data_IF_068428495769
#
_entry.id   IF_068428495769
#
_cell.length_a   1.000
_cell.length_b   1.000
_cell.length_c   1.000
_cell.angle_alpha   90.00
_cell.angle_beta   90.00
_cell.angle_gamma   90.00
#
_symmetry.space_group_name_H-M   'P 1'
#
loop_
_entity.id
_entity.type
_entity.pdbx_description
1 polymer ?
#
# COMPACT_ATOMS: atom_id res chain seq x y z
N UNK A 1 -31.82 10.84 -2.78
CA UNK A 1 -30.95 9.97 -2.76
C UNK A 1 -29.85 9.13 -4.22
N UNK A 2 -29.12 10.43 -3.92
CA UNK A 2 -28.11 10.75 -5.63
C UNK A 2 -27.33 9.51 -5.32
N UNK A 3 -27.48 8.48 -6.71
CA UNK A 3 -26.57 7.26 -6.50
C UNK A 3 -25.34 8.00 -7.19
N UNK A 4 -24.50 8.19 -6.37
CA UNK A 4 -22.99 7.74 -6.94
C UNK A 4 -22.59 7.21 -8.22
N UNK A 5 -23.03 7.65 -9.01
CA UNK A 5 -22.06 6.75 -10.45
C UNK A 5 -20.82 6.47 -9.86
N UNK A 6 -20.54 4.83 -9.82
CA UNK A 6 -19.55 4.27 -9.91
C UNK A 6 -18.19 5.17 -10.62
N UNK A 7 -17.09 5.96 -10.24
CA UNK A 7 -16.05 6.41 -10.73
C UNK A 7 -15.24 5.62 -11.67
N UNK A 8 -14.99 6.55 -12.98
CA UNK A 8 -14.50 5.91 -14.24
C UNK A 8 -13.85 5.29 -13.68
N UNK A 9 -12.90 3.90 -14.12
CA UNK A 9 -12.01 3.00 -13.96
C UNK A 9 -10.43 4.15 -14.31
N UNK A 10 -9.88 4.56 -13.52
CA UNK A 10 -8.40 5.11 -13.48
C UNK A 10 -8.11 4.62 -14.54
N UNK A 11 -7.56 4.59 -15.35
CA UNK A 11 -6.33 4.16 -16.01
C UNK A 11 -4.98 5.04 -16.64
N UNK A 12 -4.26 5.56 -15.56
CA UNK A 12 -3.40 6.16 -15.74
C UNK A 12 -2.12 5.43 -16.54
N UNK A 13 -1.29 6.37 -17.29
CA UNK A 13 -0.45 5.81 -17.65
C UNK A 13 0.80 5.39 -17.20
N UNK A 14 1.19 6.53 -16.22
CA UNK A 14 2.48 6.23 -15.08
C UNK A 14 1.76 6.33 -13.69
N UNK A 15 2.19 5.07 -12.86
CA UNK A 15 1.88 5.02 -11.30
C UNK A 15 2.87 4.74 -10.79
N UNK A 16 2.78 5.75 -9.79
CA UNK A 16 3.74 5.88 -8.44
C UNK A 16 2.97 5.41 -7.22
N UNK A 17 3.27 3.97 -6.42
CA UNK A 17 3.32 3.40 -5.36
C UNK A 17 4.28 3.70 -4.52
N UNK A 18 3.89 3.72 -3.22
CA UNK A 18 4.71 4.29 -1.94
C UNK A 18 3.86 3.75 -0.81
N UNK A 19 5.02 3.13 0.10
CA UNK A 19 4.52 2.62 1.33
C UNK A 19 5.64 2.64 2.16
N UNK A 20 5.25 3.74 4.04
CA UNK A 20 6.44 4.22 4.65
C UNK A 20 5.90 3.83 5.82
N UNK A 21 4.80 2.87 6.09
CA UNK A 21 4.08 2.22 7.21
C UNK A 21 4.81 1.16 8.18
N UNK A 22 5.04 0.02 7.70
CA UNK A 22 6.12 -0.50 7.94
C UNK A 22 8.30 0.02 7.87
N UNK A 23 8.96 -0.79 8.89
CA UNK A 23 10.10 -0.51 8.63
C UNK A 23 11.14 -0.11 7.45
N UNK A 24 10.24 -0.95 6.01
CA UNK A 24 10.25 -0.75 4.73
C UNK A 24 9.97 0.54 4.22
N UNK A 25 10.89 1.08 3.33
CA UNK A 25 10.23 1.66 2.40
C UNK A 25 10.27 1.29 1.21
N UNK A 26 9.61 1.32 0.62
CA UNK A 26 8.63 0.65 -0.64
C UNK A 26 8.40 1.28 -1.64
N UNK A 27 9.07 1.11 -2.64
CA UNK A 27 7.99 1.60 -3.44
C UNK A 27 7.82 1.14 -4.85
N UNK A 28 7.04 1.42 -5.93
CA UNK A 28 6.80 0.69 -6.92
C UNK A 28 6.46 1.89 -8.21
N UNK A 29 6.65 1.68 -9.32
CA UNK A 29 6.63 2.76 -10.62
C UNK A 29 6.15 1.40 -11.64
N UNK A 30 5.14 1.80 -11.98
CA UNK A 30 4.25 1.40 -13.31
C UNK A 30 4.15 2.27 -14.99
N UNK A 31 4.26 1.86 -15.72
CA UNK A 31 4.13 2.94 -17.21
C UNK A 31 3.92 1.59 -17.61
N UNK A 32 3.43 1.96 -19.41
CA UNK A 32 3.22 1.13 -20.67
C UNK A 32 4.47 0.37 -21.10
N UNK A 33 5.46 0.60 -20.66
CA UNK A 33 6.77 -0.13 -21.31
C UNK A 33 6.83 -0.99 -19.90
N UNK A 34 6.67 -0.92 -18.93
CA UNK A 34 6.90 -2.10 -18.02
C UNK A 34 6.71 -1.74 -16.17
N UNK A 35 7.26 -2.01 -15.40
CA UNK A 35 7.45 -2.12 -14.20
C UNK A 35 8.80 -2.14 -13.15
N UNK A 36 8.93 -1.03 -12.38
CA UNK A 36 9.94 -1.38 -11.55
C UNK A 36 9.70 -0.98 -9.51
N UNK A 37 10.01 -2.18 -9.12
CA UNK A 37 10.04 -1.79 -7.56
C UNK A 37 11.36 -1.73 -6.48
N UNK A 38 11.33 -1.37 -5.55
CA UNK A 38 12.20 -1.31 -4.68
C UNK A 38 11.59 -0.88 -3.28
N UNK A 39 12.38 -2.28 -2.39
CA UNK A 39 12.16 -2.63 -0.86
C UNK A 39 13.15 -2.63 0.01
N UNK A 40 13.25 -1.44 0.96
CA UNK A 40 14.48 -1.01 1.45
C UNK A 40 14.28 -1.31 2.86
N UNK A 41 14.82 -2.61 3.38
CA UNK A 41 14.75 -1.96 5.19
C UNK A 41 15.58 -0.38 5.47
N UNK A 42 14.97 0.63 6.54
CA UNK A 42 15.41 1.73 6.62
C UNK A 42 14.96 2.31 8.04
N UNK A 43 14.19 1.38 8.72
CA UNK A 43 13.74 1.79 10.35
C UNK A 43 13.19 3.15 10.31
N UNK A 44 13.63 4.44 10.22
CA UNK A 44 12.96 5.38 10.97
C UNK A 44 13.50 6.43 9.78
N UNK A 45 14.40 6.38 8.76
CA UNK A 45 14.47 7.56 7.72
C UNK A 45 13.85 7.41 6.83
N UNK A 46 12.51 7.50 6.76
CA UNK A 46 11.69 7.39 5.77
C UNK A 46 11.62 8.69 5.03
N UNK A 47 11.81 9.73 5.73
CA UNK A 47 11.54 11.50 5.50
C UNK A 47 12.58 11.46 4.63
N UNK A 48 13.51 11.40 5.53
CA UNK A 48 15.26 11.66 4.36
C UNK A 48 15.38 10.53 3.30
N UNK A 49 15.02 9.06 2.77
CA UNK A 49 15.61 8.86 1.82
C UNK A 49 14.59 8.62 0.85
N UNK A 50 13.04 8.66 1.33
CA UNK A 50 12.17 8.61 0.50
C UNK A 50 12.18 9.77 -1.26
N UNK A 51 12.44 11.35 -0.98
CA UNK A 51 12.59 11.86 -2.46
C UNK A 51 13.94 11.80 -2.92
N UNK A 52 14.79 10.56 -2.85
CA UNK A 52 16.12 10.38 -3.05
C UNK A 52 15.49 8.99 -3.77
N UNK A 53 14.94 8.04 -3.44
CA UNK A 53 14.41 6.99 -3.58
C UNK A 53 13.38 6.82 -5.10
N UNK A 54 12.67 8.10 -4.66
CA UNK A 54 11.64 7.99 -5.86
C UNK A 54 12.24 8.71 -6.96
N UNK A 55 13.21 9.54 -6.76
CA UNK A 55 13.96 10.11 -7.93
C UNK A 55 14.66 8.96 -8.46
N UNK A 56 15.80 8.38 -7.69
CA UNK A 56 16.45 7.27 -8.34
C UNK A 56 15.00 6.01 -8.99
N UNK A 57 14.19 5.70 -8.62
CA UNK A 57 13.01 4.71 -9.38
C UNK A 57 12.74 5.16 -10.49
N UNK A 58 12.33 6.49 -10.74
CA UNK A 58 11.76 7.15 -12.12
C UNK A 58 13.02 7.35 -12.68
N UNK A 59 14.51 7.41 -12.39
CA UNK A 59 15.68 7.47 -13.04
C UNK A 59 15.84 6.36 -14.13
N UNK A 60 16.20 5.32 -13.06
CA UNK A 60 15.96 4.00 -13.23
C UNK A 60 15.23 3.40 -14.60
N UNK A 61 13.87 3.88 -14.90
CA UNK A 61 12.61 3.13 -15.38
C UNK A 61 13.17 4.48 -16.84
N UNK A 62 13.83 5.63 -16.45
CA UNK A 62 14.19 6.45 -17.87
C UNK A 62 12.94 7.11 -18.33
N UNK A 63 12.34 7.72 -17.02
CA UNK A 63 10.86 8.43 -16.86
C UNK A 63 11.04 9.61 -16.71
N UNK A 64 10.96 10.89 -16.54
CA UNK A 64 10.63 11.96 -15.91
C UNK A 64 9.86 12.23 -14.80
N UNK A 65 10.02 12.96 -13.83
CA UNK A 65 9.79 12.41 -12.03
C UNK A 65 8.43 13.52 -12.32
N UNK A 66 7.12 12.46 -12.78
CA UNK A 66 5.92 13.05 -12.89
C UNK A 66 4.89 11.22 -12.96
N UNK A 67 4.06 10.98 -12.33
CA UNK A 67 2.85 10.22 -12.47
C UNK A 67 1.55 11.09 -12.94
N UNK A 68 1.02 10.16 -12.90
CA UNK A 68 -0.42 10.67 -13.05
C UNK A 68 -1.66 10.05 -12.88
N UNK A 69 -0.98 8.94 -11.47
CA UNK A 69 -1.59 8.72 -10.04
C UNK A 69 -0.80 8.76 -9.19
N UNK A 70 -0.86 8.54 -8.15
CA UNK A 70 0.21 7.83 -6.83
C UNK A 70 -0.85 7.14 -6.03
N UNK A 71 -0.31 5.79 -5.64
CA UNK A 71 -0.63 5.22 -4.48
C UNK A 71 -0.24 5.15 -3.33
N UNK A 72 -0.53 4.80 -2.32
CA UNK A 72 -0.07 4.62 -0.85
C UNK A 72 -0.71 3.54 0.08
N UNK A 73 0.02 3.12 0.90
CA UNK A 73 -0.24 2.53 2.00
C UNK A 73 -0.41 3.44 3.08
N UNK A 74 -2.17 3.45 3.75
CA UNK A 74 -2.44 4.18 4.65
C UNK A 74 -2.29 3.30 5.91
N UNK A 75 -1.65 3.25 5.77
CA UNK A 75 -1.29 2.02 7.17
C UNK A 75 -2.39 0.30 7.42
N UNK A 76 -2.70 -0.16 8.36
CA UNK A 76 -1.90 0.17 10.00
C UNK A 76 -0.57 0.12 9.71
N UNK A 77 0.39 0.62 10.89
CA UNK A 77 1.73 0.56 10.87
C UNK A 77 2.33 1.82 11.80
N UNK A 78 3.65 2.46 11.46
CA UNK A 78 4.43 3.53 12.55
C UNK A 78 3.67 4.61 11.86
N UNK A 79 3.43 5.47 13.10
CA UNK A 79 2.28 6.85 13.31
C UNK A 79 3.13 7.69 12.06
N UNK A 80 4.47 7.82 12.66
CA UNK A 80 5.19 8.47 12.08
C UNK A 80 5.43 8.43 10.62
N UNK A 81 5.72 6.84 10.21
CA UNK A 81 5.59 6.96 8.98
C UNK A 81 4.96 6.97 7.44
N UNK A 82 3.47 6.63 8.34
CA UNK A 82 2.44 6.77 7.78
C UNK A 82 2.01 8.22 7.01
N UNK A 83 2.45 9.03 8.10
CA UNK A 83 2.05 10.65 7.61
C UNK A 83 3.32 11.60 6.57
N UNK A 84 4.21 10.65 6.41
CA UNK A 84 5.66 10.75 6.26
C UNK A 84 4.96 10.78 4.39
N UNK A 85 5.13 9.23 4.15
CA UNK A 85 4.09 8.77 3.26
C UNK A 85 2.73 9.77 2.42
N UNK A 86 2.19 9.86 3.30
CA UNK A 86 0.60 10.85 3.21
C UNK A 86 0.89 11.97 2.65
N UNK A 87 2.12 12.98 3.71
CA UNK A 87 2.52 14.32 3.34
C UNK A 87 2.95 14.24 1.92
N UNK A 88 4.03 13.53 1.96
CA UNK A 88 4.89 13.35 0.41
C UNK A 88 3.31 13.24 -0.84
N UNK A 89 3.34 12.15 -0.94
CA UNK A 89 2.14 12.21 -1.90
C UNK A 89 1.36 13.38 -2.34
N UNK A 90 0.54 13.21 -1.12
CA UNK A 90 -0.11 14.72 -1.33
C UNK A 90 0.02 15.79 -1.67
N UNK A 91 1.72 15.91 -1.46
CA UNK A 91 2.63 16.89 -2.18
C UNK A 91 3.23 16.88 -3.47
N UNK A 92 3.03 15.37 -4.36
CA UNK A 92 3.42 15.03 -5.29
C UNK A 92 2.14 15.59 -5.97
N UNK A 93 0.94 15.06 -5.38
CA UNK A 93 -0.05 15.10 -6.18
C UNK A 93 -0.70 16.37 -6.39
N UNK A 94 -1.04 17.07 -6.15
CA UNK A 94 -0.80 18.35 -6.07
C UNK A 94 -0.04 19.45 -7.14
N UNK A 95 1.39 18.60 -6.87
CA UNK A 95 2.16 19.14 -7.95
C UNK A 95 1.92 18.60 -9.27
N UNK A 96 1.60 17.46 -9.27
CA UNK A 96 1.56 16.59 -10.68
C UNK A 96 0.29 16.59 -11.35
N UNK A 97 -0.86 17.43 -10.63
CA UNK A 97 -2.54 17.36 -11.02
C UNK A 97 -2.80 15.87 -10.58
N UNK A 98 -2.28 15.00 -9.73
CA UNK A 98 -2.61 13.22 -10.13
C UNK A 98 -3.42 13.05 -8.79
N UNK A 99 -4.43 12.37 -9.01
CA UNK A 99 -5.45 11.80 -7.48
C UNK A 99 -4.39 10.70 -6.75
N UNK A 100 -4.30 10.92 -5.73
CA UNK A 100 -3.67 9.98 -4.37
C UNK A 100 -5.23 9.03 -4.30
N UNK A 101 -4.24 7.95 -3.96
CA UNK A 101 -4.86 6.63 -4.09
C UNK A 101 -4.68 6.18 -2.71
N UNK A 102 -5.77 5.76 -1.44
CA UNK A 102 -5.02 5.40 -0.50
C UNK A 102 -5.58 3.88 -0.15
N UNK A 103 -4.61 2.86 0.10
CA UNK A 103 -5.12 1.21 0.32
C UNK A 103 -4.27 0.72 1.27
N UNK A 104 -4.78 0.03 2.30
CA UNK A 104 -4.23 -0.58 3.68
C UNK A 104 -3.16 -1.20 3.35
N UNK A 105 -2.07 -0.79 4.26
CA UNK A 105 -0.52 -1.78 4.14
C UNK A 105 -0.77 -2.93 4.22
N UNK A 106 -1.80 -3.57 4.90
CA UNK A 106 -2.05 -5.06 4.78
C UNK A 106 -2.29 -5.84 3.74
N UNK A 107 -3.06 -4.94 2.43
CA UNK A 107 -3.01 -5.67 1.45
C UNK A 107 -1.96 -5.13 0.34
N UNK A 108 -0.16 -4.69 0.74
CA UNK A 108 0.60 -4.66 0.08
C UNK A 108 1.52 -6.03 0.77
N UNK A 109 0.91 -6.93 1.61
CA UNK A 109 1.13 -7.58 2.16
C UNK A 109 1.35 -9.15 1.23
N UNK A 110 0.12 -9.07 0.94
CA UNK A 110 -0.50 -10.54 0.41
C UNK A 110 0.56 -10.96 -0.75
N UNK A 111 0.33 -12.48 -0.99
CA UNK A 111 0.92 -12.91 -2.22
C UNK A 111 0.28 -14.32 -1.96
N UNK A 112 0.64 -14.29 -3.47
CA UNK A 112 -0.07 -16.31 -4.04
C UNK A 112 -1.88 -15.64 -4.08
N UNK A 113 -2.57 -16.74 -4.93
CA UNK A 113 -3.89 -16.23 -4.97
C UNK A 113 -4.28 -17.21 -3.70
N UNK A 114 -5.77 -17.16 -3.57
CA UNK A 114 -6.56 -17.59 -2.45
C UNK A 114 -6.63 -17.46 -0.73
N UNK A 115 -7.12 -17.95 0.02
CA UNK A 115 -6.74 -17.19 1.18
C UNK A 115 -6.39 -17.05 2.04
N UNK A 116 -6.08 -16.24 2.63
CA UNK A 116 -4.80 -15.60 3.06
C UNK A 116 -4.39 -14.91 4.58
N UNK A 117 -3.65 -15.24 5.45
CA UNK A 117 -3.93 -13.64 6.69
C UNK A 117 -2.78 -13.16 6.58
N UNK A 118 -2.52 -11.76 6.75
CA UNK A 118 -1.67 -10.89 6.64
C UNK A 118 -1.40 -10.12 8.24
N UNK A 119 -0.54 -10.09 8.76
CA UNK A 119 -0.47 -9.20 9.85
C UNK A 119 1.35 -8.94 10.04
N UNK A 120 1.26 -7.14 10.63
CA UNK A 120 2.16 -6.51 11.40
C UNK A 120 1.85 -6.77 12.76
N UNK A 121 3.24 -6.46 13.82
CA UNK A 121 3.29 -6.36 14.54
C UNK A 121 2.57 -5.32 15.57
N UNK A 122 1.83 -5.21 16.35
CA UNK A 122 1.03 -4.23 16.86
C UNK A 122 1.56 -4.05 18.39
N UNK A 123 2.93 -4.64 18.85
CA UNK A 123 3.39 -4.49 19.92
C UNK A 123 2.61 -5.10 21.14
N UNK A 124 3.17 -5.73 21.94
CA UNK A 124 2.46 -6.54 23.27
C UNK A 124 1.65 -7.82 23.00
N UNK A 125 2.08 -8.50 22.20
CA UNK A 125 1.44 -9.80 21.83
C UNK A 125 0.36 -9.49 21.28
N UNK A 126 -0.04 -8.65 20.22
CA UNK A 126 -1.14 -8.13 19.62
C UNK A 126 -0.67 -7.95 17.84
N UNK A 127 -1.21 -8.04 16.97
CA UNK A 127 -0.96 -7.75 15.60
C UNK A 127 -2.10 -6.64 15.14
N UNK A 128 -2.01 -6.00 14.45
CA UNK A 128 -2.83 -5.40 13.16
C UNK A 128 -3.10 -6.62 11.99
N UNK A 129 -4.31 -7.33 11.87
CA UNK A 129 -4.01 -8.14 11.13
C UNK A 129 -4.91 -8.87 10.15
N UNK A 130 -5.19 -8.80 9.13
CA UNK A 130 -6.65 -8.89 8.25
C UNK A 130 -6.25 -10.46 7.77
N UNK A 131 -8.08 -10.64 6.78
CA UNK A 131 -7.46 -12.38 6.02
C UNK A 131 -8.60 -11.51 4.44
N UNK A 132 -7.70 -12.15 4.04
CA UNK A 132 -8.10 -11.76 2.60
C UNK A 132 -8.14 -13.08 1.76
N UNK A 133 -9.39 -13.08 0.75
CA UNK A 133 -9.29 -14.05 -0.57
C UNK A 133 -8.62 -13.11 -1.83
N UNK A 134 -7.62 -13.30 -2.46
CA UNK A 134 -6.60 -12.59 -3.08
C UNK A 134 -6.42 -14.17 -4.72
N UNK A 135 -6.95 -12.84 -6.13
CA UNK A 135 -6.93 -13.46 -7.08
C UNK A 135 -6.23 -12.53 -8.00
N UNK A 136 -4.88 -13.22 -8.59
CA UNK A 136 -4.01 -12.50 -9.36
C UNK A 136 -3.29 -11.25 -8.30
N UNK A 137 -3.25 -11.68 -7.32
CA UNK A 137 -2.07 -10.21 -6.26
C UNK A 137 -2.97 -9.24 -6.53
N UNK A 138 -4.38 -9.62 -6.22
CA UNK A 138 -5.27 -8.01 -5.66
C UNK A 138 -6.39 -8.93 -4.75
N UNK A 139 -6.94 -8.60 -3.89
CA UNK A 139 -7.75 -9.00 -2.62
C UNK A 139 -9.15 -8.19 -3.73
N UNK A 140 -9.51 -9.52 -3.36
CA UNK A 140 -11.11 -9.50 -4.05
C UNK A 140 -12.51 -9.83 -2.86
N UNK A 141 -11.95 -10.19 -1.80
CA UNK A 141 -13.11 -10.26 -0.78
C UNK A 141 -11.75 -10.23 0.67
N UNK A 142 -12.67 -9.06 1.45
CA UNK A 142 -12.27 -9.03 2.97
C UNK A 142 -13.04 -10.00 3.77
N UNK A 143 -12.53 -11.05 4.23
CA UNK A 143 -12.48 -12.10 5.30
C UNK A 143 -12.89 -11.36 6.93
N UNK A 144 -11.94 -11.08 7.18
CA UNK A 144 -11.21 -10.03 8.64
C UNK A 144 -10.74 -8.59 7.82
N UNK A 145 -11.59 -7.53 8.15
CA UNK A 145 -10.98 -6.35 7.92
C UNK A 145 -9.69 -6.15 8.95
N UNK A 146 -9.14 -4.69 8.31
CA UNK A 146 -7.67 -4.96 9.64
C UNK A 146 -8.41 -4.30 10.42
N UNK A 147 -7.64 -5.43 11.69
CA UNK A 147 -7.96 -5.44 13.41
C UNK A 147 -6.70 -5.63 13.83
N UNK A 148 -6.90 -4.51 15.16
CA UNK A 148 -5.78 -5.44 16.11
C UNK A 148 -6.58 -6.55 17.20
N UNK A 149 -5.64 -7.40 17.12
CA UNK A 149 -6.01 -9.20 18.15
C UNK A 149 -4.68 -9.30 18.66
N UNK A 150 -4.57 -10.22 19.65
CA UNK A 150 -3.32 -11.11 20.37
C UNK A 150 -3.31 -11.71 18.64
N UNK A 151 -1.99 -12.10 18.82
CA UNK A 151 -1.63 -12.75 17.47
C UNK A 151 -1.90 -14.81 17.60
N UNK A 152 -2.13 -14.85 18.75
CA UNK A 152 -2.85 -16.28 19.11
C UNK A 152 -3.98 -16.80 18.52
N UNK A 153 -4.88 -15.40 18.57
CA UNK A 153 -6.30 -15.88 18.17
C UNK A 153 -6.12 -15.41 16.93
N UNK A 154 -5.37 -14.57 16.23
CA UNK A 154 -5.36 -14.19 14.77
C UNK A 154 -5.30 -15.59 14.13
N UNK A 155 -4.09 -16.06 14.53
CA UNK A 155 -3.84 -17.55 13.82
C UNK A 155 -4.43 -18.72 14.51
N UNK A 156 -4.97 -18.83 15.11
CA UNK A 156 -6.03 -20.00 15.48
C UNK A 156 -7.43 -19.82 14.37
N UNK A 157 -7.67 -18.70 14.13
CA UNK A 157 -8.79 -18.48 12.93
C UNK A 157 -8.06 -18.39 11.58
N UNK A 158 -6.97 -18.44 11.60
CA UNK A 158 -6.47 -18.51 10.19
C UNK A 158 -7.16 -20.31 9.32
N UNK A 159 -7.66 -21.22 9.59
CA UNK A 159 -8.29 -22.12 8.97
C UNK A 159 -6.95 -23.07 8.75
N UNK A 160 -5.89 -23.00 8.79
CA UNK A 160 -4.71 -23.58 7.75
C UNK A 160 -4.15 -22.70 6.60
N UNK A 161 -4.97 -21.56 6.65
CA UNK A 161 -4.69 -20.60 5.33
C UNK A 161 -3.20 -20.42 5.59
N UNK A 162 -2.19 -19.92 4.80
CA UNK A 162 -1.09 -19.14 4.51
C UNK A 162 -1.26 -18.17 5.30
N UNK A 163 -0.03 -17.54 5.98
CA UNK A 163 0.05 -16.40 7.08
C UNK A 163 1.28 -16.19 6.62
N UNK A 164 1.38 -14.65 6.09
CA UNK A 164 2.05 -13.47 6.02
C UNK A 164 2.55 -12.41 6.99
N UNK A 165 3.39 -12.83 8.22
CA UNK A 165 3.58 -12.16 9.56
C UNK A 165 4.84 -11.23 9.09
N UNK A 166 4.91 -9.70 9.02
CA UNK A 166 6.08 -9.16 9.35
C UNK A 166 6.57 -8.94 8.05
N UNK A 167 6.27 -9.04 6.56
CA UNK A 167 6.74 -9.36 5.69
C UNK A 167 7.06 -8.05 4.99
N UNK A 168 8.54 -7.52 4.13
CA UNK A 168 8.20 -6.66 3.06
C UNK A 168 7.11 -6.19 2.71
N UNK A 169 6.56 -4.92 2.39
CA UNK A 169 5.45 -4.79 1.39
C UNK A 169 5.86 -5.19 0.36
N UNK A 170 4.66 -5.53 -0.90
CA UNK A 170 4.83 -5.47 -2.12
C UNK A 170 4.56 -4.01 -2.78
N UNK A 171 5.52 -3.35 -3.38
CA UNK A 171 4.75 -1.87 -3.96
C UNK A 171 3.86 -2.23 -5.27
N UNK A 172 4.03 -3.21 -6.14
CA UNK A 172 3.66 -3.49 -6.98
C UNK A 172 1.79 -4.45 -6.80
N UNK A 173 2.17 -4.82 -5.61
CA UNK A 173 0.39 -5.24 -4.95
C UNK A 173 -0.18 -4.07 -4.46
N UNK A 174 0.41 -3.26 -3.48
CA UNK A 174 -0.01 -2.39 -3.30
C UNK A 174 -0.62 -0.77 -4.64
N UNK A 175 -0.02 -1.27 -5.72
CA UNK A 175 -0.12 -0.61 -6.78
C UNK A 175 -1.33 -0.88 -7.51
N UNK A 176 -1.34 -2.42 -7.75
CA UNK A 176 -2.61 -3.19 -8.31
C UNK A 176 -3.61 -2.40 -7.13
N UNK A 177 -3.72 -2.80 -6.19
CA UNK A 177 -5.09 -2.58 -5.35
C UNK A 177 -5.61 -1.00 -5.53
N UNK A 178 -4.78 -0.21 -5.65
CA UNK A 178 -4.78 1.31 -5.62
C UNK A 178 -5.89 1.16 -6.53
N UNK A 179 -5.24 1.06 -8.02
CA UNK A 179 -6.01 1.27 -9.58
C UNK A 179 -7.41 0.52 -9.53
N UNK A 180 -7.59 -0.87 -8.89
CA UNK A 180 -8.54 -1.44 -8.76
C UNK A 180 -9.43 -0.96 -8.11
N UNK A 181 -9.04 -0.76 -6.87
CA UNK A 181 -10.06 0.36 -5.73
C UNK A 181 -10.39 1.58 -6.36
N UNK A 182 -9.56 2.50 -7.02
CA UNK A 182 -10.54 3.40 -7.72
C UNK A 182 -9.92 4.85 -6.74
N UNK A 183 -10.64 5.82 -6.96
CA UNK A 183 -10.72 6.97 -6.24
C UNK A 183 -11.71 7.05 -5.53
N UNK A 184 -11.45 6.56 -3.93
CA UNK A 184 -12.08 6.49 -2.67
C UNK A 184 -11.56 7.82 -2.06
N UNK A 185 -12.61 7.96 -1.28
CA UNK A 185 -12.49 8.78 -0.13
C UNK A 185 -11.82 8.30 1.03
N UNK A 186 -10.28 8.22 1.16
CA UNK A 186 -9.51 8.12 2.30
C UNK A 186 -9.47 9.74 2.95
N UNK A 187 -9.47 8.99 3.96
CA UNK A 187 -8.74 9.69 5.02
C UNK A 187 -7.51 9.62 5.56
N UNK A 188 -6.55 10.21 6.27
CA UNK A 188 -5.67 9.69 7.39
C UNK A 188 -6.86 10.27 8.69
N UNK A 189 -7.28 9.17 9.25
CA UNK A 189 -8.22 9.13 10.46
C UNK A 189 -7.63 10.20 11.57
N UNK A 190 -6.59 10.96 11.24
CA UNK A 190 -6.12 11.41 12.26
C UNK A 190 -5.14 12.54 11.54
N UNK A 191 -5.40 13.15 10.63
CA UNK A 191 -5.05 14.67 9.61
C UNK A 191 -6.20 15.95 9.87
#
# INVERSE_FOLDING_TARGET
>A
MTELAAPASLKPDVTLALDTATPWLTLALAWPGGSAQVSREVGRAHAELLPGAVQALFAQAGLPLRADAVVIGTGPGSYTGVRVGASYALGLGRVWGAPVLGVSTLEALVGGDGVQGVSLDARKGNVYAARYDVQGGVVRATLLPPTRLPLEEFQAGLDGAPHRADAAPDGLALLRAGLDHGARDWALEYL
#
